data_IF_792228248158
#
_entry.id   IF_792228248158
#
_cell.length_a   1.000
_cell.length_b   1.000
_cell.length_c   1.000
_cell.angle_alpha   90.00
_cell.angle_beta   90.00
_cell.angle_gamma   90.00
#
_symmetry.space_group_name_H-M   'P 1'
#
loop_
_entity.id
_entity.type
_entity.pdbx_description
1 polymer ?
#
# COMPACT_ATOMS: atom_id res chain seq x y z
N UNK A 1 5.54 -12.79 -0.43
CA UNK A 1 5.25 -11.47 0.34
C UNK A 1 6.68 -10.84 -0.13
N UNK A 2 7.81 -11.50 0.28
CA UNK A 2 8.89 -11.22 -0.19
C UNK A 2 9.38 -10.21 -1.72
N UNK A 3 8.68 -10.93 -2.80
CA UNK A 3 8.81 -9.90 -4.34
C UNK A 3 8.20 -8.68 -4.07
N UNK A 4 6.57 -8.74 -3.25
CA UNK A 4 6.26 -7.20 -3.31
C UNK A 4 6.35 -6.33 -2.65
N UNK A 5 7.59 -6.77 -1.42
CA UNK A 5 8.23 -5.54 -0.64
C UNK A 5 9.53 -5.32 -1.35
N UNK A 6 10.13 -5.66 -2.38
CA UNK A 6 11.41 -5.97 -3.08
C UNK A 6 11.06 -5.19 -4.42
N UNK A 7 9.94 -5.16 -4.54
CA UNK A 7 9.15 -4.35 -6.07
C UNK A 7 8.85 -2.92 -5.31
N UNK A 8 8.57 -3.01 -4.13
CA UNK A 8 8.31 -1.61 -3.26
C UNK A 8 9.46 -0.44 -3.11
N UNK A 9 10.52 -1.82 -2.67
CA UNK A 9 11.39 -0.85 -2.60
C UNK A 9 12.20 -0.50 -3.47
N UNK A 10 12.00 -0.87 -4.51
CA UNK A 10 12.75 -0.23 -6.48
C UNK A 10 12.01 0.77 -6.55
N UNK A 11 10.79 0.48 -6.35
CA UNK A 11 9.59 1.82 -6.82
C UNK A 11 9.99 3.15 -5.73
N UNK A 12 10.39 2.65 -4.24
CA UNK A 12 10.69 4.02 -3.81
C UNK A 12 12.32 4.26 -3.88
N UNK A 13 13.01 3.39 -4.43
CA UNK A 13 14.27 4.10 -4.89
C UNK A 13 14.28 4.90 -6.07
N UNK A 14 13.45 4.92 -6.99
CA UNK A 14 13.03 5.24 -8.47
C UNK A 14 12.25 6.72 -7.57
N UNK A 15 11.57 6.64 -7.03
CA UNK A 15 10.72 7.89 -6.75
C UNK A 15 11.75 8.82 -5.74
N UNK A 16 12.80 8.68 -5.12
CA UNK A 16 13.78 9.40 -4.43
C UNK A 16 15.12 10.01 -5.30
N UNK A 17 15.11 9.50 -6.79
CA UNK A 17 15.91 9.99 -7.99
C UNK A 17 15.13 11.51 -8.04
N UNK A 18 13.57 11.92 -8.12
CA UNK A 18 13.40 12.68 -8.53
C UNK A 18 13.55 14.00 -7.75
N UNK A 19 13.80 13.93 -5.88
CA UNK A 19 14.54 14.78 -5.22
C UNK A 19 15.93 15.09 -5.62
N UNK A 20 16.91 13.73 -6.00
CA UNK A 20 18.33 13.98 -6.02
C UNK A 20 18.26 15.18 -7.59
N UNK A 21 17.36 14.56 -8.57
CA UNK A 21 17.35 15.29 -9.58
C UNK A 21 16.77 16.92 -9.51
N UNK A 22 16.11 17.48 -8.34
CA UNK A 22 15.10 18.44 -8.26
C UNK A 22 16.28 19.29 -7.48
N UNK A 23 17.36 18.36 -6.63
CA UNK A 23 18.61 19.54 -5.91
C UNK A 23 19.72 19.77 -7.20
N UNK A 24 20.40 18.44 -7.95
CA UNK A 24 21.40 18.85 -8.43
C UNK A 24 20.81 20.45 -9.51
N UNK A 25 19.35 20.35 -10.34
CA UNK A 25 18.67 21.20 -10.91
C UNK A 25 19.01 22.77 -10.35
N UNK A 26 18.54 22.70 -9.06
CA UNK A 26 18.53 23.69 -7.95
C UNK A 26 19.87 24.30 -8.03
N UNK A 27 20.40 23.54 -7.47
CA UNK A 27 21.72 24.13 -6.63
C UNK A 27 22.61 24.16 -7.70
N UNK A 28 22.82 22.93 -8.64
CA UNK A 28 24.35 23.56 -9.71
C UNK A 28 23.66 24.11 -10.67
N UNK A 29 22.65 23.83 -11.67
CA UNK A 29 22.16 24.39 -13.19
C UNK A 29 21.61 25.77 -12.59
N UNK A 30 20.98 26.18 -11.18
CA UNK A 30 20.27 27.57 -10.56
C UNK A 30 19.07 27.38 -11.29
N UNK A 31 18.08 26.53 -11.73
CA UNK A 31 16.89 26.68 -12.03
C UNK A 31 16.14 27.33 -10.73
N UNK A 32 14.88 27.66 -11.43
CA UNK A 32 13.97 28.64 -10.32
C UNK A 32 12.70 27.18 -9.89
N UNK A 33 12.44 27.01 -8.56
CA UNK A 33 11.78 26.00 -7.97
C UNK A 33 10.75 25.74 -8.24
N UNK A 34 9.94 27.12 -9.12
CA UNK A 34 8.72 27.04 -9.82
C UNK A 34 8.21 26.41 -11.24
N UNK A 35 9.37 26.22 -11.54
CA UNK A 35 9.73 25.38 -12.63
C UNK A 35 10.39 23.55 -12.88
N UNK A 36 10.94 23.29 -11.41
CA UNK A 36 11.44 22.00 -11.19
C UNK A 36 10.59 21.02 -9.88
N UNK A 37 9.67 22.38 -9.33
CA UNK A 37 8.90 21.63 -8.32
C UNK A 37 7.81 20.73 -8.61
N UNK A 38 7.65 20.59 -10.10
CA UNK A 38 6.71 19.14 -10.23
C UNK A 38 7.61 17.72 -10.14
N UNK A 39 9.10 18.04 -9.98
CA UNK A 39 9.48 16.68 -9.57
C UNK A 39 9.43 16.01 -8.69
N UNK A 40 9.10 17.01 -7.51
CA UNK A 40 9.13 16.76 -6.03
C UNK A 40 7.35 16.24 -6.10
N UNK A 41 6.44 17.18 -6.63
CA UNK A 41 4.97 16.39 -7.08
C UNK A 41 4.86 15.44 -7.37
N UNK A 42 5.69 14.88 -8.16
CA UNK A 42 6.03 13.68 -9.07
C UNK A 42 6.10 12.28 -8.47
N UNK A 43 7.26 12.78 -7.42
CA UNK A 43 7.50 11.67 -6.36
C UNK A 43 6.89 11.46 -5.19
N UNK A 44 5.92 12.27 -4.79
CA UNK A 44 4.97 12.31 -3.61
C UNK A 44 3.55 11.43 -4.47
N UNK A 45 3.07 11.55 -5.74
CA UNK A 45 2.32 11.25 -6.14
C UNK A 45 2.76 9.28 -6.14
N UNK A 46 4.81 9.14 -6.97
CA UNK A 46 4.96 7.83 -7.35
C UNK A 46 4.84 6.74 -5.86
N UNK A 47 5.39 7.58 -4.40
CA UNK A 47 5.71 7.00 -3.36
C UNK A 47 4.38 6.19 -2.54
N UNK A 48 3.14 6.86 -2.96
CA UNK A 48 1.89 6.76 -2.66
C UNK A 48 1.35 5.57 -3.69
N UNK A 49 1.54 5.73 -4.92
CA UNK A 49 1.09 4.91 -5.79
C UNK A 49 2.06 3.31 -5.61
N UNK A 50 3.41 3.40 -5.11
CA UNK A 50 4.00 2.36 -4.80
C UNK A 50 3.37 1.96 -3.20
N UNK A 51 2.71 2.44 -2.33
CA UNK A 51 2.35 1.61 -1.43
C UNK A 51 1.56 1.10 -1.22
N UNK A 52 0.48 1.93 -2.50
CA UNK A 52 -1.54 0.93 -3.00
C UNK A 52 -0.84 0.10 -3.37
N UNK A 53 0.51 -0.31 -4.24
CA UNK A 53 0.80 -1.69 -5.40
C UNK A 53 0.78 -2.47 -3.98
N UNK A 54 1.65 -2.26 -3.13
CA UNK A 54 2.54 -3.05 -2.45
C UNK A 54 1.37 -3.19 -1.02
N UNK A 55 0.10 -2.79 -0.85
CA UNK A 55 -0.48 -3.21 0.04
C UNK A 55 -1.39 -3.99 -1.09
N UNK A 56 -1.94 -3.81 -2.17
CA UNK A 56 -3.31 -4.52 -3.20
C UNK A 56 -2.30 -6.01 -3.24
N UNK A 57 -1.01 -5.84 -3.27
CA UNK A 57 -0.01 -6.80 -3.36
C UNK A 57 0.05 -8.27 -2.33
N UNK A 58 0.36 -7.44 -0.94
CA UNK A 58 0.47 -8.54 0.15
C UNK A 58 -0.34 -8.86 0.32
N UNK A 59 -2.12 -8.25 -0.02
CA UNK A 59 -3.44 -8.97 0.91
C UNK A 59 -3.42 -9.65 -0.41
N UNK A 60 -3.22 -9.36 -1.62
CA UNK A 60 -3.49 -10.77 -2.58
C UNK A 60 -3.12 -12.17 -2.19
N UNK A 61 -1.65 -11.70 -2.38
CA UNK A 61 -0.83 -13.36 -1.63
C UNK A 61 -1.68 -13.64 -0.58
N UNK A 62 -2.12 -12.97 1.02
CA UNK A 62 -2.28 -13.59 2.13
C UNK A 62 -3.69 -13.83 1.80
N UNK A 63 -4.62 -13.68 0.75
CA UNK A 63 -5.55 -14.19 0.69
C UNK A 63 -5.71 -15.82 -0.08
N UNK A 64 -4.85 -15.82 -1.14
CA UNK A 64 -4.09 -16.80 -1.65
C UNK A 64 -3.26 -17.61 -0.39
N UNK A 65 -2.78 -17.36 0.55
CA UNK A 65 -2.12 -18.46 1.60
C UNK A 65 -3.08 -19.02 2.45
N UNK A 66 -4.16 -18.16 2.98
CA UNK A 66 -5.44 -18.83 3.93
C UNK A 66 -6.51 -19.46 3.01
N UNK A 67 -6.33 -19.39 1.22
CA UNK A 67 -6.98 -20.29 0.73
C UNK A 67 -6.28 -22.14 0.58
N UNK A 68 -4.80 -21.60 0.13
CA UNK A 68 -4.05 -23.33 0.47
C UNK A 68 -3.94 -23.42 2.07
N UNK A 69 -4.58 -22.85 3.12
CA UNK A 69 -4.18 -23.17 4.20
C UNK A 69 -3.17 -23.47 4.93
N UNK A 70 -2.03 -22.55 4.50
CA UNK A 70 -0.89 -21.72 4.66
C UNK A 70 -0.51 -20.54 5.91
N UNK A 71 -1.89 -19.52 5.88
CA UNK A 71 -2.15 -18.83 6.61
C UNK A 71 -3.37 -19.14 7.54
N UNK A 72 -3.97 -18.67 8.29
CA UNK A 72 -4.71 -18.57 9.31
C UNK A 72 -5.53 -17.80 8.70
N UNK A 73 -7.20 -18.38 8.53
CA UNK A 73 -8.15 -17.47 8.46
C UNK A 73 -8.45 -16.43 9.19
N UNK A 74 -9.65 -14.96 8.94
CA UNK A 74 -9.59 -13.98 9.66
C UNK A 74 -11.20 -13.82 9.39
N UNK A 75 -11.61 -13.60 10.93
CA UNK A 75 -13.06 -13.18 10.16
C UNK A 75 -13.61 -12.67 9.35
N UNK A 76 -12.74 -11.50 8.89
CA UNK A 76 -13.06 -10.82 7.82
C UNK A 76 -13.02 -11.37 6.59
N UNK A 77 -11.88 -12.45 6.45
CA UNK A 77 -11.71 -13.18 5.40
C UNK A 77 -12.85 -14.46 4.92
N UNK A 78 -13.57 -14.87 6.04
CA UNK A 78 -15.09 -15.30 6.53
C UNK A 78 -16.02 -14.90 5.30
N UNK A 79 -16.10 -13.51 5.92
CA UNK A 79 -17.49 -13.17 4.86
C UNK A 79 -16.86 -12.45 3.71
N UNK A 80 -15.92 -12.47 3.34
CA UNK A 80 -15.49 -12.27 2.07
C UNK A 80 -15.66 -13.28 0.74
N UNK A 81 -16.28 -13.00 -0.35
CA UNK A 81 -17.63 -13.58 -1.52
C UNK A 81 -16.34 -13.04 -2.82
N UNK A 82 -16.45 -14.74 -3.20
CA UNK A 82 -16.15 -14.96 -4.48
C UNK A 82 -17.22 -15.17 -5.41
N UNK A 83 -17.58 -14.19 -6.68
CA UNK A 83 -18.08 -14.89 -8.13
C UNK A 83 -18.87 -16.10 -8.10
N UNK A 84 -19.94 -16.49 -8.11
CA UNK A 84 -20.00 -18.06 -9.06
C UNK A 84 -19.66 -18.41 -9.77
N UNK A 85 -19.14 -17.44 -10.61
CA UNK A 85 -18.40 -18.08 -11.93
C UNK A 85 -16.92 -18.66 -11.17
N UNK A 86 -16.55 -17.79 -10.85
CA UNK A 86 -15.20 -17.85 -9.97
C UNK A 86 -14.97 -19.69 -9.24
N UNK A 87 -16.20 -19.49 -8.25
CA UNK A 87 -16.30 -20.33 -7.51
C UNK A 87 -16.26 -22.08 -8.69
N UNK A 88 -17.26 -22.16 -9.41
CA UNK A 88 -17.35 -22.96 -10.50
C UNK A 88 -15.99 -23.63 -11.16
N UNK A 89 -15.05 -22.27 -11.39
CA UNK A 89 -14.13 -22.82 -12.54
C UNK A 89 -13.34 -23.37 -11.24
N UNK A 90 -12.97 -23.00 -9.97
CA UNK A 90 -12.27 -23.61 -8.98
C UNK A 90 -12.96 -24.45 -8.70
N UNK A 91 -14.21 -25.12 -8.63
CA UNK A 91 -14.28 -26.51 -8.25
C UNK A 91 -14.06 -27.76 -9.85
N UNK A 92 -14.13 -26.74 -10.86
CA UNK A 92 -13.97 -27.57 -12.30
C UNK A 92 -12.67 -28.14 -12.20
N UNK A 93 -11.50 -27.28 -11.25
CA UNK A 93 -10.10 -27.02 -11.36
C UNK A 93 -9.54 -28.38 -10.21
N UNK A 94 -10.31 -28.48 -9.59
CA UNK A 94 -10.43 -29.10 -8.04
C UNK A 94 -10.99 -30.34 -8.35
N UNK A 95 -11.29 -30.90 -9.31
CA UNK A 95 -12.18 -31.90 -9.93
C UNK A 95 -10.95 -33.42 -9.82
N UNK A 96 -11.11 -34.61 -9.57
CA UNK A 96 -10.63 -35.24 -9.46
C UNK A 96 -10.55 -35.87 -11.10
N UNK A 97 -11.59 -36.00 -12.20
CA UNK A 97 -11.07 -35.72 -13.44
C UNK A 97 -10.56 -35.07 -14.04
N UNK A 98 -9.83 -33.71 -13.26
CA UNK A 98 -9.02 -32.56 -14.17
C UNK A 98 -7.91 -33.07 -14.04
N UNK A 99 -7.30 -33.19 -15.14
CA UNK A 99 -5.62 -34.09 -15.48
C UNK A 99 -4.68 -32.62 -16.15
N UNK A 100 -4.70 -31.98 -15.51
CA UNK A 100 -3.31 -31.28 -15.58
C UNK A 100 -1.95 -31.58 -14.62
N UNK A 101 -0.98 -30.95 -15.34
CA UNK A 101 0.37 -31.54 -14.22
C UNK A 101 0.30 -30.60 -13.38
N UNK A 102 -0.46 -29.86 -12.92
CA UNK A 102 -0.25 -28.54 -11.75
C UNK A 102 -1.37 -27.65 -11.35
N UNK A 103 -2.79 -28.52 -10.85
CA UNK A 103 -3.60 -28.46 -10.66
C UNK A 103 -3.46 -26.86 -9.11
N UNK A 104 -2.74 -26.45 -8.46
CA UNK A 104 -2.40 -25.73 -7.51
C UNK A 104 -1.73 -24.33 -8.14
N UNK A 105 -1.05 -24.44 -9.41
CA UNK A 105 -0.87 -22.90 -9.88
C UNK A 105 -1.79 -22.68 -10.68
N UNK A 106 -2.74 -23.85 -11.31
CA UNK A 106 -3.90 -23.18 -12.09
C UNK A 106 -4.91 -21.93 -11.42
N UNK A 107 -5.38 -23.02 -9.90
CA UNK A 107 -5.99 -22.70 -9.12
C UNK A 107 -5.72 -20.91 -8.34
N UNK A 108 -4.14 -20.90 -8.00
CA UNK A 108 -3.64 -19.52 -7.91
C UNK A 108 -3.91 -18.53 -8.87
N UNK A 109 -3.74 -18.77 -10.33
CA UNK A 109 -3.73 -18.09 -11.13
C UNK A 109 -5.06 -17.43 -11.20
N UNK A 110 -6.09 -18.23 -11.26
CA UNK A 110 -7.52 -18.11 -11.10
C UNK A 110 -7.98 -17.04 -9.55
N UNK A 111 -7.25 -17.04 -8.52
CA UNK A 111 -7.45 -16.75 -7.59
C UNK A 111 -6.88 -15.16 -7.92
N UNK A 112 -5.57 -15.38 -8.52
CA UNK A 112 -5.29 -13.85 -8.42
C UNK A 112 -5.56 -13.03 -9.05
N UNK A 113 -6.54 -13.52 -10.32
CA UNK A 113 -7.42 -12.74 -11.60
C UNK A 113 -8.66 -12.28 -11.02
N UNK A 114 -8.93 -13.08 -9.88
CA UNK A 114 -10.25 -12.61 -9.16
C UNK A 114 -10.12 -11.69 -8.38
N UNK A 115 -9.22 -11.84 -7.33
CA UNK A 115 -8.29 -11.02 -6.32
C UNK A 115 -8.36 -9.43 -6.91
N UNK A 116 -7.60 -9.16 -8.36
CA UNK A 116 -6.86 -8.27 -8.93
C UNK A 116 -8.33 -7.41 -9.51
N UNK A 117 -8.95 -8.23 -10.00
CA UNK A 117 -10.71 -7.55 -10.19
C UNK A 117 -11.15 -7.29 -8.67
N UNK A 118 -11.48 -7.83 -8.24
CA UNK A 118 -12.13 -7.34 -6.77
C UNK A 118 -11.31 -6.04 -6.33
N UNK A 119 -10.04 -6.31 -5.78
CA UNK A 119 -9.40 -5.69 -4.98
C UNK A 119 -9.59 -4.04 -6.07
N UNK A 120 -8.68 -4.34 -7.19
CA UNK A 120 -8.61 -3.17 -7.98
C UNK A 120 -9.86 -1.82 -8.18
N UNK A 121 -11.10 -2.19 -7.09
CA UNK A 121 -12.32 -1.15 -6.97
C UNK A 121 -11.57 -0.66 -5.25
N UNK A 122 -10.77 -1.48 -4.71
CA UNK A 122 -10.53 -0.98 -3.31
C UNK A 122 -9.40 -0.04 -3.66
N UNK A 123 -9.80 1.54 -3.05
CA UNK A 123 -8.74 2.81 -2.96
C UNK A 123 -8.10 2.45 -1.84
N UNK A 124 -6.89 2.33 -1.50
CA UNK A 124 -5.91 2.44 0.04
C UNK A 124 -6.05 4.30 0.39
N UNK A 125 -6.83 4.80 0.33
CA UNK A 125 -6.63 6.20 0.10
C UNK A 125 -7.28 6.77 1.70
N UNK A 126 -7.27 5.72 2.48
CA UNK A 126 -7.19 6.48 4.07
C UNK A 126 -6.99 5.41 5.01
N UNK A 127 -6.61 5.54 6.11
CA UNK A 127 -6.07 5.12 6.85
C UNK A 127 -6.77 4.13 7.08
N UNK A 128 -8.72 3.96 7.57
CA UNK A 128 -9.57 2.82 7.36
C UNK A 128 -9.60 2.02 6.62
N UNK A 129 -9.08 2.19 5.51
CA UNK A 129 -9.25 1.42 3.89
C UNK A 129 -8.11 0.61 3.92
N UNK A 130 -6.64 1.15 4.83
CA UNK A 130 -5.87 0.66 4.69
C UNK A 130 -5.60 -0.85 5.67
N UNK A 131 -6.42 -0.66 6.60
CA UNK A 131 -6.64 -1.11 7.69
C UNK A 131 -7.83 -2.66 7.25
N UNK A 132 -9.02 -1.61 6.87
CA UNK A 132 -9.51 -2.88 6.51
C UNK A 132 -9.50 -3.54 5.61
N UNK A 133 -8.72 -3.87 4.62
CA UNK A 133 -8.05 -4.48 3.58
C UNK A 133 -7.17 -4.93 4.43
N UNK A 134 -6.10 -4.77 5.05
CA UNK A 134 -5.30 -6.05 5.78
C UNK A 134 -6.27 -6.50 6.88
N UNK A 135 -7.17 -6.20 7.51
CA UNK A 135 -8.31 -7.22 8.37
C UNK A 135 -8.60 -8.33 7.06
N UNK A 136 -8.33 -9.26 6.11
CA UNK A 136 -8.59 -10.04 5.20
C UNK A 136 -7.39 -11.14 5.64
N UNK A 137 -6.57 -10.57 6.13
CA UNK A 137 -4.91 -11.61 5.99
C UNK A 137 -4.57 -11.38 6.98
N UNK A 138 -4.65 -10.62 8.20
CA UNK A 138 -4.14 -9.99 9.62
C UNK A 138 -5.21 -9.97 10.52
N UNK A 139 -5.66 -10.92 11.68
CA UNK A 139 -6.64 -10.85 12.54
C UNK A 139 -6.36 -9.48 13.70
N UNK A 140 -5.57 -8.67 13.62
CA UNK A 140 -4.99 -8.02 14.77
C UNK A 140 -6.29 -6.65 14.66
N UNK A 141 -6.63 -6.88 15.97
CA UNK A 141 -7.45 -5.61 15.78
C UNK A 141 -7.42 -4.05 16.30
N UNK A 142 -6.18 -4.06 16.87
CA UNK A 142 -5.58 -2.60 16.62
C UNK A 142 -4.35 -2.35 15.99
N UNK A 143 -4.58 -3.13 14.70
CA UNK A 143 -3.48 -2.59 13.72
C UNK A 143 -2.82 -1.56 13.22
N UNK A 144 -3.75 -0.32 13.41
CA UNK A 144 -3.00 1.14 14.15
C UNK A 144 -1.96 1.24 14.94
N UNK A 145 -2.43 0.93 16.22
CA UNK A 145 -1.36 0.69 17.27
C UNK A 145 -0.32 0.02 16.94
N UNK A 146 -0.31 -1.08 16.82
CA UNK A 146 0.77 -2.18 16.45
C UNK A 146 1.69 -1.29 15.43
N UNK A 147 1.09 -0.94 14.31
CA UNK A 147 1.69 -0.32 13.53
C UNK A 147 2.89 1.00 13.94
N UNK A 148 1.74 1.63 14.69
CA UNK A 148 2.49 3.21 15.33
C UNK A 148 3.56 2.83 16.51
N UNK A 149 3.63 1.62 16.79
CA UNK A 149 4.67 1.35 17.87
C UNK A 149 5.72 0.52 17.05
N UNK A 150 5.78 0.01 16.33
CA UNK A 150 6.86 -0.62 15.04
C UNK A 150 7.33 0.40 14.34
N UNK A 151 6.64 1.91 14.60
CA UNK A 151 7.20 2.63 13.83
C UNK A 151 7.56 3.80 14.60
N UNK A 152 7.91 3.50 15.72
CA UNK A 152 8.24 3.96 17.14
C UNK A 152 7.82 5.86 16.77
N UNK A 153 6.59 6.01 16.63
CA UNK A 153 5.93 6.92 15.81
C UNK A 153 5.50 7.68 17.66
N UNK A 154 5.97 9.24 17.65
CA UNK A 154 6.07 9.77 18.73
C UNK A 154 4.70 9.98 19.16
N UNK A 155 4.12 10.12 20.97
CA UNK A 155 3.10 10.27 21.65
C UNK A 155 3.49 9.18 22.80
N UNK A 156 2.50 10.72 23.41
CA UNK A 156 2.69 9.98 25.69
C UNK A 156 2.35 8.78 25.67
N UNK A 157 1.21 8.40 24.53
CA UNK A 157 0.57 6.95 24.80
C UNK A 157 0.02 6.25 23.81
N UNK A 158 -0.17 5.13 23.45
CA UNK A 158 -0.13 4.13 22.11
C UNK A 158 -1.52 4.66 21.35
N UNK A 159 -2.73 5.38 21.83
CA UNK A 159 -3.80 5.99 21.47
C UNK A 159 -3.31 7.21 20.91
N UNK A 160 -2.45 8.15 21.17
CA UNK A 160 -1.67 9.26 20.64
C UNK A 160 -0.74 9.08 19.64
N UNK A 161 0.02 7.92 19.60
CA UNK A 161 0.58 7.41 18.55
C UNK A 161 -0.22 7.28 16.97
N UNK A 162 -0.99 6.38 17.37
CA UNK A 162 -2.25 5.73 16.84
C UNK A 162 -2.64 7.08 16.00
N UNK A 163 -3.18 7.85 16.51
CA UNK A 163 -3.69 9.16 16.08
C UNK A 163 -2.71 10.03 15.15
N UNK A 164 -1.40 9.81 15.59
CA UNK A 164 -0.66 10.69 14.87
C UNK A 164 -0.09 9.80 13.73
N UNK A 165 -0.11 8.66 14.03
CA UNK A 165 0.25 7.96 12.50
C UNK A 165 -0.79 8.11 11.24
N UNK A 166 -2.01 7.85 12.18
CA UNK A 166 -3.24 8.14 11.18
C UNK A 166 -3.73 9.43 10.74
N UNK A 167 -3.31 10.39 11.46
CA UNK A 167 -3.17 12.22 10.56
C UNK A 167 -2.48 12.04 9.37
N UNK A 168 -0.72 11.73 9.64
CA UNK A 168 0.68 11.82 8.85
C UNK A 168 0.18 10.98 7.66
N UNK A 169 -0.68 9.82 8.19
CA UNK A 169 -1.00 9.36 6.31
C UNK A 169 -1.99 9.97 5.52
N UNK A 170 -3.12 10.31 6.19
CA UNK A 170 -4.11 11.07 6.04
C UNK A 170 -3.84 12.36 5.16
N UNK A 171 -3.10 13.15 6.01
CA UNK A 171 -2.39 14.38 5.39
C UNK A 171 -1.46 14.02 4.01
N UNK A 172 -0.44 13.01 3.92
CA UNK A 172 -0.11 12.28 2.69
C UNK A 172 -0.61 12.10 1.30
N UNK A 173 -1.69 11.23 1.77
CA UNK A 173 -2.48 11.02 1.34
C UNK A 173 -3.13 11.84 0.21
N UNK A 174 -3.87 12.95 1.08
CA UNK A 174 -4.74 14.49 0.51
C UNK A 174 -4.01 14.77 0.04
N UNK A 175 -2.44 15.41 0.24
CA UNK A 175 -1.43 15.76 -0.70
C UNK A 175 -1.46 15.69 -2.18
N UNK A 176 -1.44 14.45 -1.90
CA UNK A 176 -1.53 13.26 -3.71
C UNK A 176 -2.69 13.28 -3.97
N UNK A 177 -3.58 13.36 -3.45
CA UNK A 177 -5.19 13.87 -4.03
C UNK A 177 -5.24 14.86 -4.75
N UNK A 178 -4.64 16.11 -4.19
CA UNK A 178 -5.05 17.70 -4.27
C UNK A 178 -4.18 17.84 -5.62
N UNK A 179 -2.45 17.20 -6.13
CA UNK A 179 -1.72 17.00 -7.10
C UNK A 179 -2.52 16.54 -8.14
N UNK A 180 -2.52 15.07 -8.08
CA UNK A 180 -3.27 13.72 -9.27
C UNK A 180 -4.63 14.81 -9.41
N UNK A 181 -5.62 15.03 -8.89
CA UNK A 181 -7.27 15.04 -9.54
C UNK A 181 -7.64 16.51 -8.87
N UNK A 182 -6.56 17.74 -8.25
CA UNK A 182 -7.02 18.90 -8.26
C UNK A 182 -6.34 19.79 -9.23
N UNK A 183 -5.30 19.30 -10.20
CA UNK A 183 -4.40 20.18 -10.27
C UNK A 183 -3.58 20.97 -9.33
N UNK A 184 -3.37 20.63 -8.71
CA UNK A 184 -3.01 21.79 -6.87
C UNK A 184 -2.63 22.70 -6.98
N UNK A 185 -4.63 22.89 -7.39
CA UNK A 185 -4.76 24.80 -7.61
C UNK A 185 -5.36 24.75 -6.16
N UNK A 186 -4.83 26.24 -5.45
CA UNK A 186 -5.84 26.45 -4.37
C UNK A 186 -7.09 27.24 -4.54
N UNK A 187 -8.21 26.65 -4.12
CA UNK A 187 -9.21 27.05 -4.63
C UNK A 187 -9.90 28.39 -4.53
N UNK A 188 -8.88 29.67 -3.16
CA UNK A 188 -9.42 30.74 -3.33
C UNK A 188 -8.35 31.68 -3.74
N UNK A 189 -7.29 31.02 -3.80
CA UNK A 189 -6.38 31.53 -4.55
C UNK A 189 -6.30 31.78 -5.66
N UNK A 190 -6.47 30.75 -6.53
CA UNK A 190 -6.34 29.99 -7.84
C UNK A 190 -4.62 30.09 -8.25
N UNK A 191 -4.23 29.85 -7.13
CA UNK A 191 -2.58 29.75 -7.89
C UNK A 191 -2.57 28.67 -7.10
N UNK A 192 -0.91 28.14 -7.63
CA UNK A 192 -0.79 26.29 -7.02
C UNK A 192 0.02 26.53 -6.13
N UNK A 193 -0.56 25.95 -5.18
CA UNK A 193 0.32 25.43 -3.78
C UNK A 193 1.61 24.59 -3.64
N UNK A 194 1.93 25.76 -2.99
CA UNK A 194 3.56 25.27 -2.76
C UNK A 194 3.95 23.93 -2.33
N UNK A 195 5.20 23.36 -2.36
CA UNK A 195 5.52 21.82 -1.99
C UNK A 195 7.19 22.05 -1.58
N UNK A 196 7.56 21.49 -0.86
CA UNK A 196 8.85 21.81 -0.30
C UNK A 196 9.18 20.40 -0.57
N UNK A 197 10.87 20.62 -0.79
CA UNK A 197 11.75 19.15 -0.27
C UNK A 197 12.17 18.15 1.01
N UNK A 198 11.69 19.03 2.22
CA UNK A 198 11.56 18.62 3.30
C UNK A 198 10.23 17.62 3.35
N UNK A 199 9.15 18.52 3.00
CA UNK A 199 8.19 17.51 2.98
C UNK A 199 8.04 16.59 2.59
N UNK A 200 8.35 16.47 1.33
CA UNK A 200 8.53 15.07 0.06
C UNK A 200 9.37 14.07 1.10
N UNK A 201 10.25 14.36 1.84
CA UNK A 201 11.46 13.54 2.29
C UNK A 201 10.91 12.90 3.16
N UNK A 202 10.23 14.03 4.37
CA UNK A 202 9.66 12.91 5.53
C UNK A 202 8.16 12.49 5.30
N UNK A 203 7.90 12.71 3.69
CA UNK A 203 6.58 11.83 3.39
C UNK A 203 6.79 10.31 2.80
N UNK A 204 8.41 10.20 2.09
CA UNK A 204 8.80 9.44 1.61
C UNK A 204 9.46 8.35 2.87
N UNK A 205 10.02 8.73 3.74
CA UNK A 205 10.57 8.43 4.48
C UNK A 205 9.26 7.28 5.65
N UNK A 206 8.20 8.06 5.73
CA UNK A 206 7.25 7.93 6.39
C UNK A 206 6.46 6.32 5.71
N UNK A 207 6.48 6.35 4.68
CA UNK A 207 5.40 5.82 3.77
C UNK A 207 6.62 4.50 3.55
N UNK A 208 7.81 4.18 3.49
CA UNK A 208 8.97 3.68 3.88
C UNK A 208 8.69 2.85 4.98
N UNK A 209 8.81 3.68 5.67
CA UNK A 209 8.30 2.57 7.08
C UNK A 209 7.67 2.47 7.75
N UNK A 210 6.45 2.61 6.87
CA UNK A 210 4.69 2.12 7.16
C UNK A 210 4.74 1.04 6.22
N UNK A 211 4.93 0.75 5.16
CA UNK A 211 5.46 -0.43 4.25
C UNK A 211 6.13 -1.88 5.07
N UNK A 212 6.92 -1.13 4.99
CA UNK A 212 7.75 -2.22 6.00
C UNK A 212 7.53 -2.53 7.29
N UNK A 213 6.96 -1.85 8.17
CA UNK A 213 6.51 -2.40 9.47
C UNK A 213 4.88 -2.98 9.26
N UNK A 214 4.18 -2.87 7.91
CA UNK A 214 3.14 -3.53 7.77
C UNK A 214 3.65 -4.93 7.40
N UNK A 215 4.77 -4.95 6.43
CA UNK A 215 4.81 -6.45 5.99
C UNK A 215 5.63 -6.89 7.44
N UNK A 216 6.28 -6.64 8.16
CA UNK A 216 6.90 -7.26 9.36
C UNK A 216 5.97 -7.85 10.41
N UNK A 217 4.45 -6.90 10.35
CA UNK A 217 2.96 -7.57 11.27
C UNK A 217 2.67 -8.35 10.56
N UNK A 218 2.57 -8.10 9.54
CA UNK A 218 1.90 -9.47 8.72
C UNK A 218 2.50 -10.84 8.58
N UNK A 219 3.38 -10.57 8.18
CA UNK A 219 4.44 -12.17 7.81
C UNK A 219 5.07 -12.33 9.35
N UNK A 220 5.04 -11.70 10.48
CA UNK A 220 5.03 -12.08 11.95
C UNK A 220 3.83 -13.19 12.28
N UNK A 221 2.52 -13.11 11.87
CA UNK A 221 1.31 -13.17 12.53
C UNK A 221 0.75 -14.95 11.64
N UNK A 222 1.89 -14.95 10.59
CA UNK A 222 1.64 -16.09 9.75
C UNK A 222 2.31 -17.22 10.49
N UNK A 223 2.87 -17.66 11.12
CA UNK A 223 3.31 -18.62 12.22
C UNK A 223 2.06 -19.50 12.41
N UNK A 224 1.98 -20.64 11.75
CA UNK A 224 1.24 -21.59 12.66
C UNK A 224 2.15 -22.26 13.87
N UNK A 225 2.12 -21.74 14.93
CA UNK A 225 3.06 -22.37 16.13
C UNK A 225 2.07 -23.64 16.11
#
# INVERSE_FOLDING_TARGET
MNNYLALFDNNMIQARSLSTIYINLRDNVHIEDKYISNLLKAQLVNIVSAFDMFLHGIVKKGVIEIFNKTRKETSKFQSFSFQAKTILRLLEVMSPNFIPSSSDEITDVILEKELSRQLSFMSFQSPDKVTDALSLIWNEQHKIQVLSDKMEISGSNINEKANNLKQKLTTIIQRRNQIAHEGDIEPTTQLPRSIELLDVELATDFIYALAHAVFDAVTAADCYS
#
